data_IF_080357283259
#
_entry.id   IF_080357283259
#
_cell.length_a   1.000
_cell.length_b   1.000
_cell.length_c   1.000
_cell.angle_alpha   90.00
_cell.angle_beta   90.00
_cell.angle_gamma   90.00
#
_symmetry.space_group_name_H-M   'P 1'
#
loop_
_entity.id
_entity.type
_entity.pdbx_description
1 polymer ?
#
# COMPACT_ATOMS: atom_id res chain seq x y z
N UNK A 1 17.62 -17.91 -4.68
CA UNK A 1 17.12 -16.76 -4.87
C UNK A 1 18.26 -15.52 -4.44
N UNK A 2 18.13 -14.85 -5.43
CA UNK A 2 18.95 -13.03 -4.91
C UNK A 2 18.35 -12.44 -4.10
N UNK A 3 18.37 -11.67 -3.14
CA UNK A 3 17.68 -10.39 -2.59
C UNK A 3 16.58 -9.95 -3.16
N UNK A 4 17.18 -9.20 -4.41
CA UNK A 4 15.98 -9.04 -5.04
C UNK A 4 14.50 -9.59 -5.32
N UNK A 5 15.01 -10.70 -5.49
CA UNK A 5 13.82 -12.19 -6.01
C UNK A 5 12.80 -12.19 -4.71
N UNK A 6 13.59 -12.18 -3.19
CA UNK A 6 12.85 -11.76 -2.11
C UNK A 6 12.13 -10.51 -1.62
N UNK A 7 12.76 -9.69 -2.04
CA UNK A 7 11.81 -8.56 -1.52
C UNK A 7 10.92 -7.83 -2.95
N UNK A 8 10.71 -8.33 -3.95
CA UNK A 8 9.54 -8.79 -4.67
C UNK A 8 8.52 -9.67 -4.37
N UNK A 9 8.66 -10.81 -3.90
CA UNK A 9 8.17 -11.36 -3.01
C UNK A 9 7.28 -11.25 -2.02
N UNK A 10 8.02 -10.43 -1.28
CA UNK A 10 7.50 -9.43 -0.57
C UNK A 10 6.17 -8.60 -0.98
N UNK A 11 6.89 -7.94 -1.65
CA UNK A 11 5.96 -6.46 -1.90
C UNK A 11 4.75 -7.07 -2.84
N UNK A 12 4.67 -8.41 -3.44
CA UNK A 12 3.48 -8.68 -4.21
C UNK A 12 2.96 -9.69 -3.01
N UNK A 13 3.07 -10.20 -2.02
CA UNK A 13 2.62 -10.80 -0.93
C UNK A 13 1.51 -9.42 -0.12
N UNK A 14 2.18 -8.62 0.55
CA UNK A 14 1.34 -7.26 1.21
C UNK A 14 0.51 -6.59 -0.23
N UNK A 15 0.95 -6.51 -1.13
CA UNK A 15 -0.61 -5.94 -2.33
C UNK A 15 -1.50 -7.33 -1.91
N UNK A 16 -1.03 -8.42 -2.37
CA UNK A 16 -1.89 -9.59 -2.31
C UNK A 16 -3.08 -9.42 -0.93
N UNK A 17 -2.24 -9.21 0.01
CA UNK A 17 -2.98 -9.23 1.65
C UNK A 17 -3.90 -7.81 1.40
N UNK A 18 -3.69 -6.95 1.08
CA UNK A 18 -4.39 -5.79 1.02
C UNK A 18 -5.48 -6.03 0.07
N UNK A 19 -5.36 -6.17 -1.57
CA UNK A 19 -6.84 -6.83 -2.24
C UNK A 19 -7.63 -8.04 -1.20
N UNK A 20 -7.08 -8.84 -0.66
CA UNK A 20 -7.76 -9.59 -0.04
C UNK A 20 -8.48 -9.12 1.01
N UNK A 21 -7.93 -7.97 1.79
CA UNK A 21 -8.99 -7.45 3.25
C UNK A 21 -10.34 -6.71 2.54
N UNK A 22 -10.04 -6.03 1.01
CA UNK A 22 -11.30 -5.05 0.64
C UNK A 22 -11.91 -6.22 -0.36
N UNK A 23 -11.57 -7.50 -0.51
CA UNK A 23 -12.65 -8.32 -1.05
C UNK A 23 -13.48 -8.63 0.50
N UNK A 24 -12.78 -9.28 1.25
CA UNK A 24 -13.35 -9.31 2.75
C UNK A 24 -14.43 -8.35 3.14
N UNK A 25 -14.39 -7.02 3.15
CA UNK A 25 -14.89 -6.33 3.35
C UNK A 25 -16.34 -5.72 2.71
N UNK A 26 -15.74 -6.83 1.47
CA UNK A 26 -17.47 -6.61 0.45
C UNK A 26 -18.35 -7.77 0.35
N UNK A 27 -17.40 -8.89 0.89
CA UNK A 27 -18.39 -10.29 1.10
C UNK A 27 -18.73 -10.30 2.80
N UNK A 28 -18.26 -9.03 3.05
CA UNK A 28 -19.08 -9.56 4.86
C UNK A 28 -20.58 -8.16 4.91
N UNK A 29 -20.81 -7.43 3.54
CA UNK A 29 -21.45 -6.64 3.53
C UNK A 29 -21.54 -5.37 4.32
N UNK A 30 -20.14 -5.10 4.82
CA UNK A 30 -19.75 -4.16 5.25
C UNK A 30 -20.22 -2.66 4.96
N UNK A 31 -21.15 -2.01 5.84
CA UNK A 31 -21.31 -0.85 5.44
C UNK A 31 -20.21 0.14 4.87
N UNK A 32 -20.93 1.07 4.13
CA UNK A 32 -20.17 1.84 3.00
C UNK A 32 -19.25 2.68 3.50
N UNK A 33 -19.43 3.78 5.21
CA UNK A 33 -19.03 4.24 6.15
C UNK A 33 -17.83 3.68 6.61
N UNK A 34 -17.97 2.64 7.32
CA UNK A 34 -17.11 1.20 7.32
C UNK A 34 -15.86 0.83 6.67
N UNK A 35 -16.27 0.52 5.44
CA UNK A 35 -15.44 0.20 4.08
C UNK A 35 -14.31 1.56 4.07
N UNK A 36 -15.19 2.23 3.86
CA UNK A 36 -14.64 3.75 3.33
C UNK A 36 -13.27 4.30 4.61
N UNK A 37 -13.71 4.19 5.91
CA UNK A 37 -12.08 4.43 6.66
C UNK A 37 -11.69 3.42 6.96
N UNK A 38 -12.24 1.61 6.74
CA UNK A 38 -10.99 0.30 6.77
C UNK A 38 -10.18 0.87 5.72
N UNK A 39 -10.77 0.58 4.60
CA UNK A 39 -10.30 0.86 3.43
C UNK A 39 -8.91 2.00 3.58
N UNK A 40 -9.04 3.23 3.57
CA UNK A 40 -8.19 4.25 3.88
C UNK A 40 -7.26 3.62 5.08
N UNK A 41 -7.71 3.04 6.39
CA UNK A 41 -6.45 3.09 7.09
C UNK A 41 -5.27 1.61 6.12
N UNK A 42 -6.14 0.86 5.52
CA UNK A 42 -5.23 -0.26 5.04
C UNK A 42 -4.38 0.37 3.84
N UNK A 43 -4.97 1.44 3.38
CA UNK A 43 -4.14 1.86 2.46
C UNK A 43 -2.75 2.64 3.11
N UNK A 44 -2.52 3.26 3.88
CA UNK A 44 -1.75 3.56 5.07
C UNK A 44 -1.09 2.92 5.38
N UNK A 45 -1.22 1.78 5.40
CA UNK A 45 -0.39 0.65 6.60
C UNK A 45 0.64 0.07 5.13
N UNK A 46 -0.13 -0.32 4.10
CA UNK A 46 0.21 -0.65 2.79
C UNK A 46 1.31 -0.11 2.41
N UNK A 47 1.12 1.52 2.37
CA UNK A 47 2.28 2.65 2.10
C UNK A 47 3.60 2.97 2.85
N UNK A 48 2.93 2.46 4.54
CA UNK A 48 4.27 2.56 5.18
C UNK A 48 4.98 1.38 5.08
N UNK A 49 4.55 -0.21 4.65
CA UNK A 49 5.02 -1.21 4.75
C UNK A 49 5.85 -1.35 3.31
N UNK A 50 5.66 -0.57 2.40
CA UNK A 50 6.48 -0.24 0.78
C UNK A 50 7.37 0.74 1.22
N UNK A 51 6.99 1.76 1.50
CA UNK A 51 8.20 2.45 2.02
C UNK A 51 9.40 1.87 2.83
N UNK A 52 8.95 1.17 3.88
CA UNK A 52 9.88 0.37 4.05
C UNK A 52 10.81 -0.87 3.72
N UNK A 53 9.71 -1.36 2.64
CA UNK A 53 10.81 -1.99 1.68
C UNK A 53 11.58 -2.01 0.84
N UNK A 54 11.00 -0.46 0.36
CA UNK A 54 11.76 0.50 -0.51
C UNK A 54 13.53 1.19 0.07
N UNK A 55 13.10 1.41 1.34
CA UNK A 55 14.60 1.88 2.26
C UNK A 55 15.21 0.75 2.50
N UNK A 56 15.02 -1.19 2.50
CA UNK A 56 15.48 -2.14 3.01
C UNK A 56 16.57 -2.29 0.95
N UNK A 57 15.58 -1.91 0.09
CA UNK A 57 16.40 -2.53 -1.20
C UNK A 57 17.18 -1.42 -1.46
N UNK A 58 17.01 0.13 -1.51
CA UNK A 58 17.83 1.20 -1.44
C UNK A 58 18.79 0.75 -0.61
N UNK A 59 19.15 0.13 0.66
CA UNK A 59 20.59 -0.34 1.76
C UNK A 59 21.10 -1.23 1.62
N UNK A 60 20.36 -2.31 0.42
CA UNK A 60 21.10 -3.21 -0.06
C UNK A 60 22.06 -3.01 -1.18
N UNK A 61 21.72 -1.99 -1.68
CA UNK A 61 22.24 -1.51 -3.35
C UNK A 61 21.68 -1.56 -4.22
N UNK A 62 20.30 -1.89 -4.47
CA UNK A 62 19.12 -2.33 -5.52
C UNK A 62 18.75 -0.89 -5.43
N UNK A 63 19.00 0.41 -5.71
CA UNK A 63 18.74 1.71 -6.17
C UNK A 63 17.32 1.61 -7.13
N UNK A 64 17.09 0.79 -8.34
CA UNK A 64 16.22 0.67 -9.64
C UNK A 64 14.90 -0.10 -8.69
N UNK A 65 15.42 -1.44 -7.57
CA UNK A 65 14.56 -1.89 -7.51
C UNK A 65 13.53 -0.96 -6.59
N UNK A 66 14.03 0.14 -5.30
CA UNK A 66 13.66 0.88 -4.47
C UNK A 66 12.80 1.93 -5.65
N UNK A 67 13.72 2.35 -6.45
CA UNK A 67 12.75 3.25 -7.36
C UNK A 67 11.20 2.43 -7.69
N UNK A 68 11.15 1.09 -8.33
CA UNK A 68 10.20 0.88 -9.02
C UNK A 68 8.97 0.70 -7.36
N UNK A 69 9.49 0.14 -6.23
CA UNK A 69 8.91 -0.03 -5.14
C UNK A 69 8.04 1.44 -5.22
N UNK A 70 8.64 2.30 -4.92
CA UNK A 70 7.83 3.74 -4.62
C UNK A 70 7.24 3.87 -5.96
N UNK A 71 7.14 3.81 -7.08
CA UNK A 71 6.49 4.09 -8.46
C UNK A 71 5.25 3.21 -8.69
N UNK A 72 5.55 2.17 -7.83
CA UNK A 72 4.12 1.12 -8.05
C UNK A 72 3.34 1.47 -6.83
N UNK A 73 4.10 1.77 -5.14
CA UNK A 73 3.19 2.76 -4.28
C UNK A 73 2.20 3.78 -4.73
N UNK A 74 2.83 4.57 -5.62
CA UNK A 74 2.58 6.08 -5.92
C UNK A 74 0.92 5.86 -7.41
N UNK A 75 1.39 4.45 -7.97
CA UNK A 75 0.83 4.38 -9.23
C UNK A 75 -0.81 3.58 -8.02
N UNK A 76 -1.18 2.99 -6.97
CA UNK A 76 -1.85 2.37 -6.35
C UNK A 76 -2.53 3.57 -5.41
N UNK A 77 -2.21 4.65 -5.38
CA UNK A 77 -2.54 5.43 -4.63
C UNK A 77 -2.35 5.58 -3.18
N UNK A 78 -1.23 4.78 -3.03
CA UNK A 78 -0.51 4.62 -2.12
C UNK A 78 0.68 5.83 -1.97
N UNK A 79 0.30 6.70 -2.86
CA UNK A 79 0.82 8.04 -2.22
C UNK A 79 0.41 9.02 -1.02
N UNK A 80 0.89 8.80 -0.60
CA UNK A 80 0.87 10.03 0.90
C UNK A 80 0.35 11.70 0.47
N UNK A 81 -0.83 11.62 -0.09
CA UNK A 81 -0.98 12.75 -0.03
C UNK A 81 -2.47 12.87 1.53
N UNK A 82 -1.93 13.96 1.75
CA UNK A 82 -2.14 14.85 2.89
C UNK A 82 -4.20 14.97 3.30
N UNK A 83 -4.50 14.44 4.19
CA UNK A 83 -5.98 14.40 4.12
C UNK A 83 -6.27 15.77 4.07
N UNK A 84 -6.84 16.35 2.81
CA UNK A 84 -7.72 17.47 2.72
C UNK A 84 -9.08 17.43 3.60
N UNK A 85 -9.26 18.41 4.70
CA UNK A 85 -10.97 18.04 4.94
C UNK A 85 -11.58 18.41 4.24
N UNK A 86 -12.70 17.64 4.49
CA UNK A 86 -14.13 17.79 3.71
C UNK A 86 -14.75 19.23 4.41
N UNK A 87 -14.43 20.07 3.60
CA UNK A 87 -15.34 21.71 3.78
C UNK A 87 -16.44 20.55 3.25
N UNK A 88 -17.27 21.07 4.27
CA UNK A 88 -19.33 20.76 3.74
C UNK A 88 -19.10 22.30 3.49
N UNK A 89 -19.62 22.67 2.45
CA UNK A 89 -20.47 23.31 1.80
C UNK A 89 -21.55 22.81 2.17
N UNK A 90 -22.39 23.63 2.98
CA UNK A 90 -23.79 23.36 2.72
C UNK A 90 -25.39 23.38 1.79
#
# INVERSE_FOLDING_TARGET
MTHTDALTLIFNELLQGYQYKQCDMKENGLPETSTFFRSEKLRKALTDQINSLSQIAYDLGDHDLACDFMKKATALGCDAIQPEPICIKA
#
